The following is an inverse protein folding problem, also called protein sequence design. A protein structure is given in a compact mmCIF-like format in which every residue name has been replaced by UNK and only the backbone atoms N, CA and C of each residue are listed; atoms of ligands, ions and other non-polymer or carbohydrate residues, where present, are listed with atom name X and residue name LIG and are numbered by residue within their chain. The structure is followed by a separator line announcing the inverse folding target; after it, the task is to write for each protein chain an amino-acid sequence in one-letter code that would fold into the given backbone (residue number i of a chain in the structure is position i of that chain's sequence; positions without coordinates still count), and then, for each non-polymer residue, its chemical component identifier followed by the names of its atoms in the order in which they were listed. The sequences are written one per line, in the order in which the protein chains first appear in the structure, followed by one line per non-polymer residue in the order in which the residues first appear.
data_IF_520715162253
#
_entry.id   IF_520715162253
#
_cell.length_a   1.000
_cell.length_b   1.000
_cell.length_c   1.000
_cell.angle_alpha   90.00
_cell.angle_beta   90.00
_cell.angle_gamma   90.00
#
_symmetry.space_group_name_H-M   'P 1'
#
loop_
_entity.id
_entity.type
_entity.pdbx_description
1 polymer ?
#
# COMPACT_ATOMS: atom_id res chain seq x y z
N UNK A 1 -55.09 29.06 11.02
CA UNK A 1 -54.67 29.61 11.62
C UNK A 1 -54.04 29.51 12.50
N UNK A 2 -52.92 29.41 13.50
CA UNK A 2 -52.31 29.14 14.81
C UNK A 2 -52.75 28.68 15.63
N UNK A 3 -52.48 27.71 16.04
CA UNK A 3 -50.75 27.51 16.88
C UNK A 3 -51.04 26.03 17.51
N UNK A 4 -49.64 24.68 16.50
CA UNK A 4 -49.52 23.50 16.78
C UNK A 4 -48.43 23.39 15.98
N UNK A 5 -47.53 24.05 15.78
CA UNK A 5 -46.44 23.66 14.52
C UNK A 5 -44.74 24.05 15.23
N UNK A 6 -45.00 24.17 16.40
CA UNK A 6 -43.95 25.31 17.36
C UNK A 6 -43.00 24.21 18.69
N UNK A 7 -43.85 23.07 19.04
CA UNK A 7 -43.14 22.32 20.33
C UNK A 7 -42.82 20.80 19.55
N UNK A 8 -42.10 20.37 18.94
CA UNK A 8 -41.42 19.17 18.30
C UNK A 8 -40.18 19.35 17.82
N UNK A 9 -39.13 20.53 18.62
CA UNK A 9 -38.04 20.70 17.66
C UNK A 9 -36.94 20.25 19.22
N UNK A 10 -37.03 19.34 19.45
CA UNK A 10 -35.99 18.45 20.39
C UNK A 10 -36.14 17.40 20.65
N UNK A 11 -34.22 16.62 20.26
CA UNK A 11 -34.21 15.39 20.69
C UNK A 11 -34.45 14.05 19.53
N UNK A 12 -34.77 14.33 18.39
CA UNK A 12 -34.61 12.98 17.69
C UNK A 12 -33.25 13.69 16.40
N UNK A 13 -31.87 14.06 16.80
CA UNK A 13 -30.74 13.96 15.68
C UNK A 13 -29.75 13.47 16.57
N UNK A 14 -29.21 12.41 16.37
CA UNK A 14 -27.80 12.24 17.11
C UNK A 14 -28.15 10.54 17.35
N UNK A 15 -28.82 9.68 16.53
CA UNK A 15 -28.32 8.32 17.16
C UNK A 15 -27.58 7.57 15.21
N UNK A 16 -26.73 8.57 15.04
CA UNK A 16 -26.16 7.65 14.11
C UNK A 16 -24.67 7.00 14.86
N UNK A 17 -24.97 6.27 15.70
CA UNK A 17 -24.19 5.37 16.60
C UNK A 17 -23.46 4.35 15.53
N UNK A 18 -22.80 4.17 14.81
CA UNK A 18 -22.53 3.34 13.67
C UNK A 18 -21.47 2.39 15.17
N UNK A 19 -21.86 1.73 15.27
CA UNK A 19 -21.74 0.26 16.35
C UNK A 19 -20.62 -0.39 15.54
N UNK A 20 -18.90 0.15 15.53
CA UNK A 20 -18.23 -0.69 14.79
C UNK A 20 -17.99 -0.95 15.69
N UNK A 21 -18.14 -2.21 17.07
CA UNK A 21 -17.78 -3.03 17.33
C UNK A 21 -17.75 -4.23 17.44
N UNK A 22 -17.31 -5.79 16.89
CA UNK A 22 -17.41 -6.75 16.77
C UNK A 22 -16.70 -7.62 16.04
N UNK A 23 -16.43 -6.95 15.08
CA UNK A 23 -15.25 -7.78 13.68
C UNK A 23 -14.02 -7.30 14.17
N UNK A 24 -13.06 -7.61 14.72
CA UNK A 24 -12.00 -6.84 14.38
C UNK A 24 -11.30 -8.53 13.58
N UNK A 25 -11.52 -9.17 13.49
CA UNK A 25 -10.53 -10.31 13.70
C UNK A 25 -10.76 -10.86 11.74
N UNK A 26 -12.41 -10.73 11.65
CA UNK A 26 -12.62 -10.96 10.04
C UNK A 26 -12.74 -9.26 9.47
N UNK A 27 -12.19 -8.99 9.80
CA UNK A 27 -12.13 -7.33 8.54
C UNK A 27 -10.63 -7.30 8.13
N UNK A 28 -9.46 -7.88 9.64
CA UNK A 28 -8.05 -7.82 9.07
C UNK A 28 -7.77 -9.09 8.02
N UNK A 29 -8.72 -9.76 7.87
CA UNK A 29 -8.28 -10.96 7.54
C UNK A 29 -8.78 -10.49 5.57
N UNK A 30 -9.47 -9.01 5.36
CA UNK A 30 -9.67 -9.25 4.35
C UNK A 30 -8.70 -8.29 3.70
N UNK A 31 -7.74 -7.78 4.23
CA UNK A 31 -6.60 -6.35 3.67
C UNK A 31 -5.83 -7.92 2.96
N UNK A 32 -5.81 -7.41 1.49
CA UNK A 32 -4.61 -8.43 0.24
C UNK A 32 -3.35 -7.03 0.13
N UNK A 33 -2.78 -7.78 -0.50
CA UNK A 33 -2.00 -7.10 -1.28
C UNK A 33 -2.75 -6.29 -2.55
N UNK A 34 -2.26 -5.44 -2.79
CA UNK A 34 -2.86 -4.66 -3.99
C UNK A 34 -3.72 -4.10 -3.94
N UNK A 35 -4.98 -3.77 -2.38
CA UNK A 35 -5.39 -2.76 -2.08
C UNK A 35 -4.95 -1.42 -1.71
N UNK A 36 -5.66 -0.52 -2.23
CA UNK A 36 -5.46 1.10 -2.04
C UNK A 36 -5.25 1.56 -0.54
N UNK A 37 -4.89 2.45 -0.52
CA UNK A 37 -5.16 3.10 0.69
C UNK A 37 -6.46 3.17 1.36
N UNK A 38 -7.28 3.86 0.11
CA UNK A 38 -8.55 4.26 0.46
C UNK A 38 -9.41 2.83 1.14
N UNK A 39 -8.86 1.87 0.16
CA UNK A 39 -9.44 0.47 0.65
C UNK A 39 -9.48 0.18 2.09
N UNK A 40 -8.29 0.18 1.99
CA UNK A 40 -7.77 -0.09 4.00
C UNK A 40 -8.57 1.07 4.58
N UNK A 41 -8.41 1.94 4.42
CA UNK A 41 -8.93 2.97 5.34
C UNK A 41 -10.66 2.49 5.33
N UNK A 42 -11.37 2.04 4.51
CA UNK A 42 -12.86 1.84 4.24
C UNK A 42 -13.11 0.43 5.05
N UNK A 43 -11.92 -0.49 5.36
CA UNK A 43 -11.63 -1.66 6.28
C UNK A 43 -11.54 -1.57 7.41
N UNK A 44 -10.04 -0.87 7.82
CA UNK A 44 -9.72 -0.68 8.93
C UNK A 44 -9.81 0.45 9.87
N UNK A 45 -10.31 1.78 8.96
CA UNK A 45 -10.37 3.36 9.39
C UNK A 45 -9.29 3.77 9.32
N UNK A 46 -9.35 5.33 10.08
CA UNK A 46 -8.08 5.95 10.64
C UNK A 46 -6.68 5.55 11.26
N UNK A 47 -5.91 5.20 10.73
CA UNK A 47 -4.64 4.23 11.37
C UNK A 47 -4.61 5.41 12.60
N UNK A 48 -3.96 4.55 13.90
CA UNK A 48 -3.23 5.28 15.10
C UNK A 48 -1.90 6.18 14.87
N UNK A 49 -1.36 5.20 13.94
CA UNK A 49 0.05 5.57 13.54
C UNK A 49 0.46 5.68 12.29
N UNK A 50 0.83 6.95 11.62
CA UNK A 50 1.27 6.53 10.16
C UNK A 50 2.87 7.23 10.29
N UNK A 51 3.36 6.25 9.60
CA UNK A 51 4.75 6.99 8.95
C UNK A 51 4.84 7.15 7.48
N UNK A 52 5.71 7.82 7.11
CA UNK A 52 6.01 7.86 5.71
C UNK A 52 7.28 8.40 5.65
N UNK A 53 8.19 7.62 4.26
CA UNK A 53 9.50 8.29 3.90
C UNK A 53 9.41 8.14 2.05
N UNK A 54 9.85 9.38 1.56
CA UNK A 54 10.14 8.93 0.17
C UNK A 54 9.30 8.37 -0.68
N UNK A 55 7.65 8.80 -0.60
CA UNK A 55 7.02 8.16 -1.14
C UNK A 55 6.11 6.46 -0.69
N UNK A 56 6.99 5.75 -0.07
CA UNK A 56 6.61 4.52 0.47
C UNK A 56 5.39 5.63 2.23
N UNK A 57 4.88 4.16 2.63
CA UNK A 57 4.42 4.64 3.71
C UNK A 57 4.15 3.54 4.72
N UNK A 58 3.72 3.75 5.90
CA UNK A 58 3.42 2.58 6.59
C UNK A 58 2.32 3.14 7.46
N UNK A 59 1.31 2.50 7.72
CA UNK A 59 0.40 2.84 8.31
C UNK A 59 -0.16 1.64 9.73
N UNK A 60 -0.09 1.61 11.37
CA UNK A 60 0.09 1.17 12.20
C UNK A 60 -1.67 1.16 12.61
N UNK A 61 -1.70 0.05 13.05
CA UNK A 61 -3.09 0.15 14.07
C UNK A 61 -3.24 -0.65 15.45
N UNK A 62 -3.90 -0.76 16.51
CA UNK A 62 -4.16 -1.09 17.33
C UNK A 62 -5.65 -1.47 18.06
N UNK A 63 -5.74 -3.17 17.82
CA UNK A 63 -7.01 -3.44 17.74
C UNK A 63 -7.26 -4.27 19.28
N UNK A 64 -8.06 -3.64 19.90
CA UNK A 64 -8.70 -4.59 21.42
C UNK A 64 -9.27 -5.62 21.52
N UNK A 65 -9.26 -6.70 21.34
CA UNK A 65 -10.35 -7.97 21.58
C UNK A 65 -11.48 -7.84 22.77
N UNK A 66 -12.06 -6.99 22.56
CA UNK A 66 -13.27 -7.01 23.64
C UNK A 66 -13.78 -8.23 24.62
N UNK A 67 -13.43 -9.74 24.12
CA UNK A 67 -13.34 -10.47 24.81
C UNK A 67 -12.23 -11.25 25.45
N UNK A 68 -11.11 -10.86 25.00
CA UNK A 68 -9.98 -11.80 25.40
C UNK A 68 -8.81 -10.57 26.40
N UNK A 69 -9.02 -9.06 26.07
CA UNK A 69 -8.39 -7.60 26.69
C UNK A 69 -7.11 -7.79 26.03
N UNK A 70 -7.15 -9.03 25.05
CA UNK A 70 -5.75 -9.02 24.04
C UNK A 70 -5.68 -7.73 22.92
N UNK A 71 -4.55 -6.69 22.80
CA UNK A 71 -4.54 -6.18 21.71
C UNK A 71 -3.35 -6.76 20.47
N UNK A 72 -3.84 -6.29 19.50
CA UNK A 72 -3.29 -6.92 18.11
C UNK A 72 -2.87 -5.24 17.28
N UNK A 73 -1.56 -5.26 17.04
CA UNK A 73 -0.89 -4.59 16.50
C UNK A 73 -0.75 -4.92 14.87
N UNK A 74 -1.38 -4.19 14.07
CA UNK A 74 -1.66 -4.56 12.52
C UNK A 74 -0.41 -3.37 12.38
N UNK A 75 0.11 -3.60 11.14
CA UNK A 75 1.41 -2.72 10.17
C UNK A 75 1.18 -3.25 9.00
N UNK A 76 0.75 -1.57 8.02
CA UNK A 76 0.80 -2.12 6.64
C UNK A 76 1.92 -0.93 5.91
N UNK A 77 2.23 -1.61 4.87
CA UNK A 77 2.94 -1.23 4.22
C UNK A 77 2.21 -1.02 2.77
N UNK A 78 3.05 0.37 2.43
CA UNK A 78 2.25 1.31 1.34
C UNK A 78 3.59 1.47 0.02
N UNK A 79 3.19 1.18 -0.71
CA UNK A 79 4.40 2.09 -1.65
C UNK A 79 3.21 2.27 -3.42
N UNK A 80 3.77 3.59 -3.80
CA UNK A 80 2.59 4.16 -4.37
C UNK A 80 1.09 4.27 -4.56
N UNK A 81 0.68 4.21 -3.13
CA UNK A 81 -0.52 4.18 -2.26
C UNK A 81 -0.91 2.65 -2.55
N UNK A 82 -0.49 1.43 -2.77
CA UNK A 82 -0.89 0.32 -2.60
C UNK A 82 -0.31 -0.90 -1.28
N UNK A 83 -0.79 -1.69 -1.29
CA UNK A 83 -0.48 -2.52 -0.16
C UNK A 83 0.51 -3.08 -0.28
N UNK A 84 1.57 -2.98 -0.26
CA UNK A 84 2.79 -4.07 -0.68
C UNK A 84 3.04 -5.06 0.58
N UNK A 85 2.99 -5.40 1.88
CA UNK A 85 3.37 -5.81 2.85
C UNK A 85 2.27 -5.38 3.93
N UNK A 86 2.00 -6.95 5.24
CA UNK A 86 1.04 -6.14 6.07
C UNK A 86 1.62 -7.61 7.05
N UNK A 87 1.75 -6.98 8.49
CA UNK A 87 1.67 -8.02 9.46
C UNK A 87 1.22 -7.86 10.56
N UNK A 88 0.55 -9.18 11.53
CA UNK A 88 -0.32 -8.32 12.15
C UNK A 88 0.40 -9.86 13.42
N UNK A 89 0.32 -8.70 14.71
CA UNK A 89 0.89 -9.56 15.68
C UNK A 89 0.56 -9.28 17.28
N UNK A 90 0.38 -10.05 18.49
CA UNK A 90 -0.43 -9.42 19.46
C UNK A 90 0.72 -8.39 20.05
N UNK A 91 0.41 -7.58 20.93
CA UNK A 91 1.15 -6.42 21.61
C UNK A 91 1.54 -7.44 22.86
N UNK A 92 2.37 -7.46 22.87
CA UNK A 92 3.67 -8.08 24.17
C UNK A 92 3.44 -6.87 25.00
N UNK A 93 2.42 -6.25 25.98
CA UNK A 93 2.47 -5.59 27.54
C UNK A 93 3.69 -6.12 28.17
N UNK A 94 4.86 -5.72 28.09
CA UNK A 94 5.77 -6.06 28.93
C UNK A 94 5.20 -4.46 30.22
N UNK A 95 4.38 -4.84 30.89
CA UNK A 95 4.57 -3.56 31.95
C UNK A 95 6.00 -2.79 32.07
N UNK A 96 5.74 -1.40 31.08
CA UNK A 96 7.33 -0.78 32.19
C UNK A 96 7.88 -0.96 33.55
N UNK A 97 8.75 -1.77 33.67
CA UNK A 97 9.10 -1.84 35.06
C UNK A 97 8.57 -0.41 35.95
N UNK A 98 8.07 -0.17 36.75
CA UNK A 98 7.69 0.31 37.87
C UNK A 98 8.83 1.19 38.39
N UNK A 99 9.34 2.31 37.81
CA UNK A 99 10.58 2.93 37.89
C UNK A 99 9.90 4.13 38.83
N UNK A 100 9.97 3.89 40.34
CA UNK A 100 9.86 4.98 41.65
C UNK A 100 10.80 5.57 41.33
N UNK A 101 11.14 6.73 40.16
CA UNK A 101 11.80 7.58 40.08
C UNK A 101 11.74 9.43 40.19
N UNK A 102 12.55 10.27 41.24
CA UNK A 102 12.02 11.08 41.46
C UNK A 102 12.05 12.07 39.93
N UNK A 103 10.93 13.24 39.95
CA UNK A 103 11.16 14.19 39.16
C UNK A 103 12.19 14.43 38.45
N UNK A 104 12.70 14.02 37.10
CA UNK A 104 13.39 14.81 35.97
C UNK A 104 13.52 14.18 34.63
N UNK A 105 13.50 12.90 35.06
CA UNK A 105 13.65 12.00 33.33
C UNK A 105 12.93 12.40 32.43
N UNK A 106 13.17 12.87 31.11
CA UNK A 106 12.51 12.95 30.19
C UNK A 106 12.11 11.85 29.68
N UNK A 107 11.16 11.29 29.52
CA UNK A 107 10.75 10.11 28.91
C UNK A 107 10.41 10.05 27.19
N UNK A 108 11.82 9.79 27.05
CA UNK A 108 11.84 9.04 25.55
C UNK A 108 10.88 7.94 25.22
N UNK A 109 9.92 8.24 24.49
CA UNK A 109 9.00 7.38 24.34
C UNK A 109 9.59 6.77 22.98
N UNK A 110 10.41 5.79 23.90
CA UNK A 110 11.33 4.25 22.48
C UNK A 110 9.77 3.61 21.94
N UNK A 111 9.34 3.79 20.84
CA UNK A 111 8.12 2.61 20.09
C UNK A 111 8.28 1.31 20.58
N UNK A 112 7.07 1.00 20.88
CA UNK A 112 7.13 -1.03 20.98
C UNK A 112 8.30 -1.52 20.21
N UNK A 113 9.18 -2.57 20.51
CA UNK A 113 9.81 -3.61 20.19
C UNK A 113 8.98 -4.20 19.47
N UNK A 114 8.98 -3.94 17.89
CA UNK A 114 8.36 -4.63 16.73
C UNK A 114 9.15 -5.67 16.91
N UNK A 115 8.32 -7.45 16.72
CA UNK A 115 8.83 -8.60 16.54
C UNK A 115 9.86 -8.14 15.21
N UNK A 116 11.06 -8.53 15.15
CA UNK A 116 11.90 -8.31 14.27
C UNK A 116 11.80 -9.66 13.54
N UNK A 117 10.81 -9.63 12.37
CA UNK A 117 9.89 -10.67 11.66
C UNK A 117 10.93 -10.62 10.02
N UNK A 118 12.78 -10.51 9.99
CA UNK A 118 13.28 -10.78 8.83
C UNK A 118 12.68 -12.04 8.43
N UNK A 119 11.63 -13.05 8.71
CA UNK A 119 11.14 -14.05 8.34
C UNK A 119 11.60 -14.54 7.15
N UNK A 120 11.37 -15.92 6.71
CA UNK A 120 11.51 -16.34 5.17
C UNK A 120 10.02 -16.01 4.38
N UNK A 121 8.88 -15.67 5.03
CA UNK A 121 7.89 -15.11 4.24
C UNK A 121 7.51 -13.73 3.91
N UNK A 122 8.88 -13.00 4.10
CA UNK A 122 8.96 -11.83 3.61
C UNK A 122 8.93 -11.84 2.09
N UNK A 123 8.18 -10.78 1.40
CA UNK A 123 8.75 -10.40 0.14
C UNK A 123 10.15 -10.45 -0.25
N UNK A 124 10.93 -11.13 -0.77
CA UNK A 124 12.40 -11.17 -0.90
C UNK A 124 12.45 -9.61 -1.55
N UNK A 125 11.78 -9.13 -1.94
CA UNK A 125 11.99 -8.32 -3.22
C UNK A 125 10.94 -6.91 -2.54
N UNK A 126 11.57 -5.32 -2.69
CA UNK A 126 10.48 -4.57 -2.32
C UNK A 126 10.41 -3.45 -3.49
N UNK A 127 9.33 -3.02 -4.01
CA UNK A 127 9.40 -1.95 -5.08
C UNK A 127 10.60 -0.51 -4.99
N UNK A 128 10.97 -0.16 -5.70
CA UNK A 128 11.60 1.02 -5.84
C UNK A 128 10.59 1.68 -5.22
N UNK A 129 11.49 2.62 -4.14
CA UNK A 129 10.71 3.42 -3.51
C UNK A 129 10.60 5.11 -4.91
N UNK A 130 8.89 5.45 -4.51
CA UNK A 130 8.73 6.68 -5.43
C UNK A 130 9.75 7.75 -6.11
N UNK A 131 10.64 8.21 -4.75
CA UNK A 131 11.73 9.23 -5.27
C UNK A 131 12.86 8.69 -6.85
N UNK A 132 12.75 7.48 -6.08
CA UNK A 132 13.93 6.81 -6.73
C UNK A 132 13.66 7.09 -7.98
N UNK A 133 12.26 6.04 -8.26
CA UNK A 133 11.27 6.12 -9.59
C UNK A 133 11.93 7.13 -10.25
N UNK A 134 11.39 7.99 -9.70
CA UNK A 134 11.11 9.54 -10.48
C UNK A 134 12.56 10.03 -11.32
N UNK A 135 13.36 9.56 -10.47
CA UNK A 135 14.89 9.90 -10.83
C UNK A 135 15.22 9.16 -12.33
N UNK A 136 15.13 7.73 -11.81
CA UNK A 136 14.99 7.00 -13.27
C UNK A 136 14.01 7.28 -14.53
N UNK A 137 12.78 7.45 -13.84
CA UNK A 137 12.04 7.62 -15.21
C UNK A 137 12.55 9.05 -16.24
N UNK A 138 12.69 10.40 -15.20
CA UNK A 138 13.27 11.74 -15.89
C UNK A 138 14.80 11.43 -16.88
N UNK A 139 15.41 10.02 -16.01
CA UNK A 139 16.57 10.49 -16.92
C UNK A 139 16.54 9.51 -18.29
N UNK A 140 15.66 8.31 -18.36
CA UNK A 140 15.28 7.46 -19.41
C UNK A 140 14.52 8.68 -20.44
N UNK A 141 13.67 9.10 -19.61
CA UNK A 141 12.63 10.12 -20.82
C UNK A 141 13.25 11.24 -21.29
N UNK A 142 14.52 11.94 -20.64
CA UNK A 142 15.05 12.92 -21.05
C UNK A 142 16.10 12.59 -22.10
N UNK A 143 16.16 11.47 -22.24
CA UNK A 143 17.24 10.63 -23.63
C UNK A 143 16.47 11.47 -24.92
N UNK A 144 17.19 11.62 -25.97
CA UNK A 144 17.16 12.22 -27.04
C UNK A 144 16.55 11.38 -28.38
N UNK A 145 17.35 9.97 -28.01
CA UNK A 145 16.68 9.13 -29.30
C UNK A 145 16.66 7.83 -28.52
N UNK A 146 15.19 6.85 -28.83
CA UNK A 146 14.69 5.87 -28.75
C UNK A 146 16.01 4.62 -28.04
N UNK A 147 16.90 4.37 -28.63
CA UNK A 147 18.08 3.25 -28.77
C UNK A 147 18.60 3.66 -26.98
N UNK A 148 18.88 5.29 -26.75
CA UNK A 148 19.52 5.32 -25.53
C UNK A 148 18.53 5.17 -24.35
N UNK A 149 17.05 5.87 -24.31
CA UNK A 149 15.70 5.38 -23.56
C UNK A 149 16.14 4.15 -23.34
N UNK A 150 16.03 2.99 -24.38
CA UNK A 150 16.72 1.50 -23.80
C UNK A 150 17.25 1.10 -23.37
N UNK A 151 18.20 1.42 -23.95
CA UNK A 151 19.12 0.90 -23.22
C UNK A 151 19.46 1.49 -21.91
N UNK A 152 19.93 2.84 -21.30
CA UNK A 152 19.45 3.19 -20.12
C UNK A 152 18.17 2.16 -19.38
N UNK A 153 16.70 2.09 -19.64
CA UNK A 153 16.12 1.42 -18.77
C UNK A 153 16.37 0.17 -19.04
N UNK A 154 17.07 -0.33 -19.45
CA UNK A 154 17.97 -1.79 -19.53
C UNK A 154 18.87 -2.30 -18.45
N UNK A 155 19.42 -0.84 -18.12
CA UNK A 155 20.44 -1.28 -16.81
C UNK A 155 19.86 -1.04 -15.61
N UNK A 156 18.77 0.11 -15.80
CA UNK A 156 18.15 0.22 -14.75
C UNK A 156 17.31 -0.27 -14.11
N UNK A 157 16.83 -1.22 -14.81
CA UNK A 157 15.84 -2.96 -14.66
C UNK A 157 16.78 -3.86 -13.58
N UNK A 158 17.70 -4.39 -13.80
CA UNK A 158 19.16 -5.42 -13.39
C UNK A 158 18.81 -5.85 -12.20
N UNK A 159 19.03 -4.59 -11.24
CA UNK A 159 18.76 -5.02 -9.91
C UNK A 159 17.76 -4.14 -9.24
N UNK A 160 16.37 -4.00 -9.84
CA UNK A 160 15.55 -3.33 -9.11
C UNK A 160 13.99 -3.77 -9.18
N UNK A 161 12.93 -3.93 -8.61
CA UNK A 161 11.99 -3.70 -8.53
C UNK A 161 10.74 -2.93 -9.02
N UNK A 162 9.69 -3.60 -9.19
CA UNK A 162 8.81 -1.88 -9.67
C UNK A 162 7.09 -2.69 -9.35
N UNK A 163 6.54 -1.40 -9.28
CA UNK A 163 4.98 -1.82 -8.80
C UNK A 163 4.62 -1.88 -10.64
N UNK A 164 3.46 -2.48 -10.62
CA UNK A 164 2.86 -2.31 -12.22
C UNK A 164 2.36 -1.03 -12.21
N UNK A 165 2.02 0.19 -11.83
CA UNK A 165 2.16 1.46 -11.65
C UNK A 165 3.04 2.32 -12.31
N UNK A 166 4.28 2.12 -11.25
CA UNK A 166 5.71 2.18 -11.79
C UNK A 166 5.83 2.03 -13.41
N UNK A 167 5.50 0.42 -13.75
CA UNK A 167 5.90 -0.42 -15.22
C UNK A 167 5.26 0.47 -16.07
N UNK A 168 3.68 0.42 -15.96
CA UNK A 168 2.75 1.20 -16.62
C UNK A 168 3.68 2.71 -17.11
N UNK A 169 4.04 3.54 -15.93
CA UNK A 169 5.12 4.76 -16.25
C UNK A 169 5.78 4.62 -17.28
N UNK A 170 7.04 3.89 -16.84
CA UNK A 170 7.82 3.27 -17.95
C UNK A 170 8.03 3.10 -18.99
N UNK A 171 6.43 2.76 -19.49
CA UNK A 171 5.92 1.84 -21.13
C UNK A 171 5.59 3.44 -21.47
N UNK A 172 4.56 4.40 -20.81
CA UNK A 172 4.09 5.24 -20.99
C UNK A 172 4.93 6.52 -21.78
N UNK A 173 6.30 6.27 -21.36
CA UNK A 173 7.44 7.24 -22.31
C UNK A 173 7.17 6.74 -23.54
N UNK A 174 7.39 5.36 -24.45
CA UNK A 174 7.06 5.30 -25.78
C UNK A 174 5.67 5.74 -26.16
N UNK A 175 5.72 5.91 -27.62
CA UNK A 175 4.15 6.56 -28.20
C UNK A 175 3.36 4.52 -28.34
N UNK A 176 4.63 3.94 -29.50
CA UNK A 176 3.89 2.89 -29.90
C UNK A 176 4.44 1.60 -29.04
N UNK A 177 3.25 0.62 -29.20
CA UNK A 177 2.56 -0.14 -27.88
C UNK A 177 3.67 -1.44 -28.52
N UNK A 178 4.45 -1.32 -29.56
CA UNK A 178 5.29 -2.40 -29.83
C UNK A 178 6.99 -2.08 -28.87
N UNK A 179 6.98 -0.84 -28.60
CA UNK A 179 8.17 -0.79 -27.55
C UNK A 179 7.55 -0.26 -26.43
N UNK A 180 6.32 -0.05 -25.62
CA UNK A 180 5.61 -0.49 -24.66
C UNK A 180 5.72 -2.08 -24.40
N UNK A 181 5.77 -2.92 -25.04
CA UNK A 181 5.82 -4.44 -24.80
C UNK A 181 7.17 -4.90 -24.80
N UNK A 182 8.27 -4.03 -25.62
CA UNK A 182 9.48 -4.36 -25.03
C UNK A 182 10.17 -3.52 -23.75
N UNK A 183 9.27 -2.93 -22.92
CA UNK A 183 9.57 -2.94 -22.00
C UNK A 183 9.01 -3.44 -20.73
N UNK A 184 7.73 -4.10 -20.91
CA UNK A 184 7.23 -4.58 -20.38
C UNK A 184 7.97 -6.17 -20.09
N UNK A 185 8.65 -6.92 -21.38
CA UNK A 185 9.45 -7.94 -21.20
C UNK A 185 10.16 -7.68 -20.35
N UNK A 186 10.89 -6.76 -20.29
CA UNK A 186 12.32 -6.13 -19.96
C UNK A 186 11.93 -6.15 -17.72
N UNK A 187 11.07 -6.20 -17.67
CA UNK A 187 10.49 -5.86 -16.09
C UNK A 187 9.47 -6.57 -15.48
N UNK A 188 8.84 -7.66 -16.41
CA UNK A 188 7.85 -8.62 -16.10
C UNK A 188 8.18 -9.50 -15.00
N UNK A 189 9.42 -9.80 -15.02
CA UNK A 189 9.91 -10.52 -13.71
C UNK A 189 10.16 -9.76 -12.34
N UNK A 190 10.27 -9.01 -12.79
CA UNK A 190 10.93 -7.98 -11.07
C UNK A 190 9.21 -7.23 -10.88
N UNK A 191 8.00 -7.41 -11.44
CA UNK A 191 7.00 -6.43 -10.51
C UNK A 191 6.22 -7.30 -9.66
N UNK A 192 6.24 -6.69 -8.25
CA UNK A 192 6.24 -7.28 -7.05
C UNK A 192 4.71 -7.08 -6.49
N UNK A 193 3.51 -6.58 -7.33
CA UNK A 193 2.48 -6.48 -7.49
C UNK A 193 1.36 -6.77 -8.29
N UNK A 194 1.59 -8.05 -9.14
CA UNK A 194 1.10 -8.46 -10.29
C UNK A 194 -0.50 -8.69 -10.05
N UNK A 195 -0.67 -8.07 -8.97
CA UNK A 195 -2.22 -8.43 -9.20
C UNK A 195 -2.99 -7.25 -9.45
N UNK A 196 -2.17 -6.19 -9.70
CA UNK A 196 -2.22 -4.54 -9.64
C UNK A 196 -2.46 -4.70 -11.50
N UNK A 197 -1.96 -5.55 -12.67
CA UNK A 197 -1.68 -5.58 -13.62
C UNK A 197 -2.68 -5.02 -14.37
N UNK A 198 -3.71 -4.82 -14.50
CA UNK A 198 -4.87 -3.40 -15.04
C UNK A 198 -4.22 -2.50 -15.00
N UNK A 199 -3.21 -1.51 -13.99
CA UNK A 199 -2.51 -0.85 -14.37
C UNK A 199 -1.99 -0.22 -15.87
N UNK A 200 -1.14 -2.05 -16.18
CA UNK A 200 -0.21 -1.68 -17.50
C UNK A 200 -0.82 -2.41 -18.38
N UNK A 201 -2.15 -3.10 -18.64
CA UNK A 201 -2.99 -3.49 -19.43
C UNK A 201 -3.53 -2.42 -20.05
N UNK A 202 -4.17 -1.04 -19.02
CA UNK A 202 -4.38 0.15 -19.67
C UNK A 202 -3.50 1.04 -20.51
N UNK A 203 -2.89 0.57 -20.70
CA UNK A 203 -1.30 1.42 -21.39
C UNK A 203 -1.41 1.24 -22.55
N UNK A 204 -1.68 0.54 -22.87
CA UNK A 204 -1.60 -0.72 -24.81
C UNK A 204 -3.20 0.02 -25.16
N UNK A 205 -2.76 0.92 -26.40
CA UNK A 205 -4.19 0.78 -27.21
C UNK A 205 -4.78 -0.41 -27.77
N UNK A 206 -3.97 -1.69 -28.56
CA UNK A 206 -3.81 -2.84 -29.44
C UNK A 206 -4.62 -3.63 -28.47
N UNK A 207 -5.91 -4.13 -28.59
CA UNK A 207 -6.26 -5.11 -28.10
C UNK A 207 -5.48 -6.42 -27.93
N UNK A 208 -4.55 -7.14 -28.87
CA UNK A 208 -4.21 -7.71 -29.07
C UNK A 208 -2.69 -8.14 -28.30
N UNK A 209 -2.05 -6.52 -27.89
CA UNK A 209 -1.16 -6.94 -27.33
C UNK A 209 -1.49 -6.64 -25.75
N UNK A 210 -2.42 -6.27 -25.42
CA UNK A 210 -3.40 -6.18 -23.82
C UNK A 210 -3.27 -8.06 -24.01
N UNK A 211 -3.65 -9.00 -24.44
CA UNK A 211 -4.35 -9.91 -24.37
C UNK A 211 -2.34 -10.35 -23.74
N UNK A 212 -1.78 -10.33 -25.00
CA UNK A 212 -0.09 -11.13 -25.11
C UNK A 212 0.59 -10.40 -23.27
N UNK A 213 -0.05 -9.18 -23.18
CA UNK A 213 0.83 -8.37 -21.74
C UNK A 213 -0.22 -9.37 -20.28
N UNK A 214 -1.60 -9.83 -20.73
CA UNK A 214 -2.11 -10.60 -20.11
C UNK A 214 -1.55 -11.90 -19.18
N UNK A 215 -0.92 -12.24 -21.06
CA UNK A 215 -0.16 -13.72 -20.62
C UNK A 215 1.19 -13.61 -19.72
N UNK A 216 1.92 -12.38 -20.03
CA UNK A 216 3.08 -12.33 -19.52
C UNK A 216 3.15 -11.92 -18.39
N UNK A 217 2.65 -11.27 -17.71
CA UNK A 217 1.78 -11.19 -16.11
C UNK A 217 1.12 -12.30 -15.47
N UNK A 218 0.99 -13.25 -16.41
CA UNK A 218 0.42 -14.50 -15.79
C UNK A 218 -1.24 -14.01 -15.04
N UNK A 219 -1.58 -13.31 -15.71
CA UNK A 219 -3.15 -12.46 -15.34
C UNK A 219 -4.04 -13.24 -16.26
N UNK A 220 -4.08 -14.84 -16.07
CA UNK A 220 -5.54 -15.33 -16.92
C UNK A 220 -6.63 -15.63 -16.23
N UNK A 221 -7.83 -14.60 -16.80
CA UNK A 221 -9.27 -14.44 -16.44
C UNK A 221 -9.42 -14.54 -14.78
N UNK A 222 -9.50 -12.86 -14.70
CA UNK A 222 -9.53 -12.39 -13.46
C UNK A 222 -10.83 -10.66 -14.02
N UNK A 223 -11.45 -10.83 -15.06
CA UNK A 223 -12.43 -9.63 -15.40
C UNK A 223 -13.59 -10.47 -16.01
#
# INVERSE_FOLDING_TARGET
MRKLKQTLLALTICTLVISCSLTTSSTIMKVQRGMSQEEVSHLLGKPDFRRFDNGSEQWEYTKTNVSTAANTVIIIDFVDGMVTNMDSFESNITPPPVAVCPPNEIITVVPPNHPDHSGPHRPKHKAMNPHDFENLYKKVKNKAFKDDQMELLSVGVVNNYFTCKQTARLMSIFTWDDEKMKVLRMVSNRIVDRENGKEIIKTLDSLFKQDDARKILGITNQW
#
